data_IF_069914127183
#
_entry.id   IF_069914127183
#
_cell.length_a   1.000
_cell.length_b   1.000
_cell.length_c   1.000
_cell.angle_alpha   90.00
_cell.angle_beta   90.00
_cell.angle_gamma   90.00
#
_symmetry.space_group_name_H-M   'P 1'
#
loop_
_entity.id
_entity.type
_entity.pdbx_description
1 polymer ?
#
# COMPACT_ATOMS: atom_id res chain seq x y z
N UNK A 1 9.51 -14.21 -1.91
CA UNK A 1 8.74 -16.00 -2.09
C UNK A 1 8.42 -16.45 -0.74
N UNK A 2 7.03 -16.54 -0.97
CA UNK A 2 6.00 -17.20 0.72
C UNK A 2 6.51 -18.36 0.79
N UNK A 3 6.92 -18.02 2.24
CA UNK A 3 7.25 -19.68 3.21
C UNK A 3 5.74 -20.22 3.38
N UNK A 4 5.37 -21.36 3.61
CA UNK A 4 3.77 -21.33 4.33
C UNK A 4 4.13 -22.01 5.88
N UNK A 5 5.34 -22.17 6.02
CA UNK A 5 5.84 -22.66 7.48
C UNK A 5 5.56 -21.63 8.39
N UNK A 6 6.61 -20.90 8.01
CA UNK A 6 6.79 -19.53 9.06
C UNK A 6 5.79 -18.20 8.15
N UNK A 7 4.76 -18.75 7.51
CA UNK A 7 4.11 -17.09 6.91
C UNK A 7 4.60 -15.98 6.38
N UNK A 8 5.97 -16.32 5.92
CA UNK A 8 6.95 -15.14 5.92
C UNK A 8 6.95 -15.04 4.23
N UNK A 9 7.13 -13.89 3.83
CA UNK A 9 7.58 -13.35 2.43
C UNK A 9 8.85 -13.19 2.31
N UNK A 10 9.99 -13.54 1.56
CA UNK A 10 11.32 -13.04 1.15
C UNK A 10 11.36 -12.89 -0.22
N UNK A 11 11.96 -11.40 0.01
CA UNK A 11 11.95 -10.54 -1.29
C UNK A 11 13.45 -10.51 -1.62
N UNK A 12 13.92 -10.71 -2.58
CA UNK A 12 15.15 -10.11 -3.13
C UNK A 12 15.54 -8.82 -2.70
N UNK A 13 16.48 -8.16 -2.55
CA UNK A 13 16.99 -6.68 -2.52
C UNK A 13 17.53 -6.63 -3.76
N UNK A 14 17.27 -5.68 -4.27
CA UNK A 14 18.13 -4.77 -5.56
C UNK A 14 17.44 -5.42 -6.91
N UNK A 15 16.16 -5.46 -7.05
CA UNK A 15 15.58 -5.69 -8.05
C UNK A 15 14.48 -4.50 -8.17
N UNK A 16 14.39 -4.00 -10.14
CA UNK A 16 13.31 -2.66 -10.25
C UNK A 16 12.33 -2.56 -8.90
N UNK A 17 11.96 -1.52 -9.27
CA UNK A 17 10.87 -0.80 -8.61
C UNK A 17 9.27 -1.71 -8.79
N UNK A 18 8.99 -2.06 -10.56
CA UNK A 18 8.22 -2.37 -11.32
C UNK A 18 8.35 -4.04 -10.88
N UNK A 19 9.62 -4.74 -10.96
CA UNK A 19 9.87 -6.15 -10.56
C UNK A 19 9.69 -6.69 -9.20
N UNK A 20 9.77 -5.64 -8.23
CA UNK A 20 9.92 -5.82 -7.23
C UNK A 20 7.90 -5.51 -6.76
N UNK A 21 7.19 -5.39 -7.20
CA UNK A 21 5.52 -4.70 -6.95
C UNK A 21 5.33 -5.84 -7.49
N UNK A 22 5.50 -6.22 -8.55
CA UNK A 22 4.98 -7.98 -9.20
C UNK A 22 5.14 -8.97 -7.99
N UNK A 23 5.97 -9.20 -8.19
CA UNK A 23 7.25 -10.24 -7.25
C UNK A 23 6.07 -10.19 -5.73
N UNK A 24 6.33 -9.10 -5.01
CA UNK A 24 5.72 -9.15 -4.23
C UNK A 24 4.17 -9.15 -3.86
N UNK A 25 3.43 -9.00 -5.04
CA UNK A 25 1.85 -9.07 -4.85
C UNK A 25 1.66 -10.47 -5.49
N UNK A 26 2.91 -11.32 -6.12
CA UNK A 26 2.24 -12.85 -6.54
C UNK A 26 2.82 -13.50 -5.31
N UNK A 27 3.47 -13.13 -4.58
CA UNK A 27 3.86 -13.72 -2.71
C UNK A 27 2.87 -13.58 -2.12
N UNK A 28 2.35 -12.24 -2.32
CA UNK A 28 0.94 -11.75 -1.20
C UNK A 28 -0.15 -12.42 -1.64
N UNK A 29 -0.82 -12.75 -3.04
CA UNK A 29 -1.25 -13.31 -3.43
C UNK A 29 -1.44 -14.91 -3.31
N UNK A 30 -0.16 -15.87 -2.95
CA UNK A 30 -0.25 -17.16 -2.68
C UNK A 30 -0.08 -17.36 -1.01
N UNK A 31 0.11 -16.26 -0.12
CA UNK A 31 -0.39 -16.02 1.02
C UNK A 31 -1.54 -16.15 1.20
N UNK A 32 -2.49 -15.46 0.58
CA UNK A 32 -3.38 -15.33 0.16
C UNK A 32 -4.49 -16.35 0.66
N UNK A 33 -4.08 -17.43 -0.76
CA UNK A 33 -4.84 -18.59 -0.75
C UNK A 33 -3.79 -19.62 -0.08
N UNK A 34 -3.48 -20.04 0.52
CA UNK A 34 -2.90 -20.96 2.23
C UNK A 34 -3.99 -20.66 2.86
N UNK A 35 -4.79 -21.45 2.82
CA UNK A 35 -5.63 -22.09 3.57
C UNK A 35 -5.71 -22.39 5.37
N UNK A 36 -4.18 -22.59 5.14
CA UNK A 36 -3.60 -23.27 6.51
C UNK A 36 -3.96 -24.98 7.07
N UNK A 37 -4.35 -25.14 5.74
CA UNK A 37 -4.75 -26.63 6.11
C UNK A 37 -3.84 -27.39 6.38
N UNK A 38 -2.72 -27.15 5.56
CA UNK A 38 -1.30 -27.86 5.37
C UNK A 38 -1.31 -28.66 4.18
N UNK A 39 -2.37 -28.53 3.30
CA UNK A 39 -2.38 -28.80 1.80
C UNK A 39 -2.18 -27.76 0.40
N UNK A 40 -0.93 -26.94 1.26
CA UNK A 40 -0.77 -25.73 0.34
C UNK A 40 0.07 -26.15 -0.47
N UNK A 41 0.33 -26.16 -1.79
CA UNK A 41 1.22 -26.11 -2.97
C UNK A 41 0.85 -25.03 -4.04
N UNK A 42 2.16 -24.52 -3.84
CA UNK A 42 2.61 -23.10 -4.90
C UNK A 42 2.38 -23.41 -6.43
N UNK A 43 2.32 -24.71 -6.60
CA UNK A 43 2.14 -25.32 -8.14
C UNK A 43 0.49 -25.00 -8.21
N UNK A 44 -0.23 -25.41 -7.44
CA UNK A 44 -1.38 -24.92 -7.39
C UNK A 44 -1.95 -24.17 -7.69
N UNK A 45 -1.80 -22.84 -6.53
CA UNK A 45 -2.18 -21.41 -6.59
C UNK A 45 -1.14 -21.36 -7.32
N UNK A 46 -0.44 -20.75 -8.08
CA UNK A 46 0.79 -20.39 -9.62
C UNK A 46 -0.47 -19.25 -9.95
N UNK A 47 -1.13 -20.48 -11.06
CA UNK A 47 -1.85 -19.08 -12.37
C UNK A 47 -2.91 -18.15 -11.43
N UNK A 48 -3.53 -18.39 -10.14
CA UNK A 48 -4.27 -17.80 -9.48
C UNK A 48 -3.42 -16.57 -9.00
N UNK A 49 -1.96 -16.64 -8.25
CA UNK A 49 -1.75 -15.57 -7.85
C UNK A 49 -0.53 -14.87 -8.60
N UNK A 50 -0.57 -15.31 -9.64
CA UNK A 50 -0.05 -14.65 -11.39
C UNK A 50 -1.27 -13.56 -11.72
N UNK A 51 -2.01 -13.59 -11.75
CA UNK A 51 -3.26 -13.49 -12.21
C UNK A 51 -3.65 -12.22 -11.45
N UNK A 52 -3.84 -12.48 -10.03
CA UNK A 52 -4.27 -11.31 -9.06
C UNK A 52 -2.80 -10.19 -9.14
N UNK A 53 -1.70 -10.45 -9.25
CA UNK A 53 -0.52 -9.66 -9.53
C UNK A 53 -1.11 -8.68 -10.33
N UNK A 54 -0.96 -9.35 -11.58
CA UNK A 54 -1.91 -8.71 -12.86
C UNK A 54 -2.78 -7.50 -12.34
N UNK A 55 -3.91 -8.01 -12.13
CA UNK A 55 -5.35 -7.34 -11.54
C UNK A 55 -4.89 -5.77 -11.05
N UNK A 56 -3.53 -6.04 -9.12
CA UNK A 56 -3.40 -5.22 -9.09
C UNK A 56 -2.70 -4.63 -9.60
N UNK A 57 -1.35 -5.05 -10.10
CA UNK A 57 -0.97 -3.69 -10.95
C UNK A 57 -1.51 -3.16 -12.03
N UNK A 58 -2.73 -3.38 -12.68
CA UNK A 58 -3.49 -2.75 -13.71
C UNK A 58 -4.27 -1.70 -12.52
N UNK A 59 -4.69 -2.12 -11.68
CA UNK A 59 -5.44 -0.79 -10.69
C UNK A 59 -4.81 0.05 -10.09
N UNK A 60 -3.23 0.11 -10.39
CA UNK A 60 -2.48 0.71 -9.51
C UNK A 60 -1.34 1.12 -10.92
N UNK A 61 -2.23 1.21 -11.95
CA UNK A 61 -0.99 1.89 -12.99
C UNK A 61 0.11 1.24 -13.18
N UNK A 62 0.91 0.13 -12.69
CA UNK A 62 2.03 -0.52 -12.97
C UNK A 62 1.97 -1.08 -14.15
N UNK A 63 3.07 -0.93 -14.56
CA UNK A 63 3.34 -1.50 -16.25
C UNK A 63 3.13 -3.02 -15.94
N UNK A 64 2.52 -3.43 -17.16
CA UNK A 64 2.18 -4.87 -17.38
C UNK A 64 2.58 -5.69 -18.38
N UNK A 65 3.00 -4.75 -19.19
CA UNK A 65 3.46 -5.50 -20.39
C UNK A 65 4.29 -6.98 -20.59
N UNK A 66 4.94 -7.11 -19.50
CA UNK A 66 5.41 -8.16 -18.85
C UNK A 66 4.94 -9.62 -18.56
N UNK A 67 3.59 -9.46 -18.15
CA UNK A 67 2.63 -10.39 -17.44
C UNK A 67 2.02 -11.56 -19.41
N UNK A 68 2.36 -12.21 -19.82
CA UNK A 68 1.96 -13.48 -20.56
C UNK A 68 0.86 -14.15 -20.05
N UNK A 69 -0.24 -13.28 -20.00
CA UNK A 69 -1.51 -14.02 -19.79
C UNK A 69 -2.35 -15.22 -20.91
N UNK A 70 -1.52 -15.69 -21.89
CA UNK A 70 -1.85 -16.22 -23.04
C UNK A 70 -0.76 -17.47 -22.12
N UNK A 71 0.10 -17.47 -21.84
CA UNK A 71 0.71 -18.72 -21.19
C UNK A 71 -0.37 -19.45 -19.91
N UNK A 72 -0.82 -18.55 -19.16
CA UNK A 72 -2.00 -18.94 -18.38
C UNK A 72 -3.61 -19.49 -18.61
N UNK A 73 -3.56 -18.91 -20.09
CA UNK A 73 -4.56 -19.42 -20.75
C UNK A 73 -4.54 -20.70 -20.81
N UNK A 74 -3.23 -21.04 -21.63
CA UNK A 74 -3.18 -22.24 -22.17
C UNK A 74 -2.86 -23.36 -21.58
N UNK A 75 -2.15 -22.70 -20.40
CA UNK A 75 -2.05 -24.39 -18.96
C UNK A 75 -3.77 -24.22 -18.38
N UNK A 76 -4.56 -23.27 -18.26
CA UNK A 76 -6.28 -23.82 -17.92
C UNK A 76 -6.70 -23.73 -19.00
N UNK A 77 -6.13 -25.27 -20.14
CA UNK A 77 -6.83 -25.61 -21.63
C UNK A 77 -7.87 -24.72 -21.99
N UNK A 78 -7.51 -23.24 -22.21
CA UNK A 78 -8.28 -22.43 -22.76
C UNK A 78 -9.50 -22.29 -22.69
N UNK A 79 -9.74 -22.91 -21.20
CA UNK A 79 -11.15 -22.65 -21.23
C UNK A 79 -11.70 -24.15 -21.04
N UNK A 80 -11.45 -24.67 -21.78
CA UNK A 80 -12.05 -26.41 -21.96
C UNK A 80 -12.78 -26.93 -20.28
N UNK A 81 -11.81 -26.47 -18.84
CA UNK A 81 -12.05 -27.05 -18.26
C UNK A 81 -14.02 -26.92 -17.68
N UNK A 82 -13.88 -27.39 -16.43
CA UNK A 82 -15.36 -27.43 -16.09
C UNK A 82 -16.02 -26.30 -15.96
N UNK A 83 -17.12 -25.66 -16.13
CA UNK A 83 -17.39 -24.24 -16.00
C UNK A 83 -17.72 -24.30 -14.59
N UNK A 84 -17.63 -24.86 -13.59
CA UNK A 84 -17.40 -25.01 -12.01
C UNK A 84 -15.81 -24.91 -11.53
N UNK A 85 -15.20 -25.20 -12.22
CA UNK A 85 -13.67 -25.15 -11.59
C UNK A 85 -12.99 -23.58 -12.63
N UNK A 86 -13.54 -23.02 -13.28
CA UNK A 86 -13.09 -21.70 -13.98
C UNK A 86 -13.95 -20.68 -13.53
N UNK A 87 -14.94 -20.55 -12.72
CA UNK A 87 -15.44 -20.22 -11.77
C UNK A 87 -14.60 -19.92 -10.39
N UNK A 88 -14.38 -21.31 -9.93
CA UNK A 88 -13.71 -21.39 -8.59
C UNK A 88 -12.14 -20.86 -8.84
N UNK A 89 -11.69 -20.51 -9.84
CA UNK A 89 -9.98 -19.98 -10.44
C UNK A 89 -10.41 -18.47 -10.51
N UNK A 90 -11.74 -18.05 -10.96
CA UNK A 90 -11.69 -16.54 -10.98
C UNK A 90 -12.15 -16.09 -9.46
N UNK A 91 -12.90 -17.09 -9.04
CA UNK A 91 -13.01 -16.16 -7.22
C UNK A 91 -12.06 -16.47 -6.47
N UNK A 92 -11.14 -17.37 -6.69
CA UNK A 92 -9.81 -17.42 -5.85
C UNK A 92 -9.10 -15.91 -6.42
N UNK A 93 -9.03 -15.62 -7.80
CA UNK A 93 -7.89 -14.57 -8.12
C UNK A 93 -8.91 -13.22 -7.64
N UNK A 94 -10.29 -12.79 -7.87
CA UNK A 94 -10.54 -11.48 -7.78
C UNK A 94 -11.00 -11.95 -5.55
N UNK A 95 -11.21 -13.13 -4.80
CA UNK A 95 -10.77 -12.74 -3.19
C UNK A 95 -8.80 -12.88 -2.87
N UNK A 96 -8.24 -13.33 -3.55
CA UNK A 96 -7.00 -13.31 -3.22
C UNK A 96 -6.53 -11.32 -3.52
N UNK A 97 -6.89 -10.96 -4.81
CA UNK A 97 -6.60 -9.51 -5.33
C UNK A 97 -7.19 -8.84 -4.07
N UNK A 98 -8.91 -8.64 -3.80
CA UNK A 98 -9.41 -8.26 -2.92
C UNK A 98 -8.63 -7.86 -1.55
N UNK A 99 -8.33 -8.85 -0.82
CA UNK A 99 -7.13 -9.02 0.24
C UNK A 99 -5.82 -8.46 0.22
N UNK A 100 -5.22 -8.43 -1.27
CA UNK A 100 -4.12 -7.47 -1.45
C UNK A 100 -3.88 -6.37 -0.91
N UNK A 101 -5.38 -5.42 -1.89
CA UNK A 101 -6.37 -4.36 -2.34
C UNK A 101 -6.14 -3.69 -0.78
N UNK A 102 -6.72 -4.40 0.29
CA UNK A 102 -7.40 -4.01 1.30
C UNK A 102 -6.04 -3.76 2.11
N UNK A 103 -5.17 -4.72 1.88
CA UNK A 103 -3.87 -4.42 3.10
C UNK A 103 -2.87 -3.31 2.26
N UNK A 104 -2.95 -2.69 1.13
CA UNK A 104 -2.26 -1.88 0.43
C UNK A 104 -2.89 -0.74 1.26
N UNK A 105 -4.52 -0.39 0.60
CA UNK A 105 -5.41 0.58 1.10
C UNK A 105 -5.25 0.72 2.74
N UNK A 106 -5.12 -0.25 3.26
CA UNK A 106 -5.61 0.35 5.16
C UNK A 106 -3.62 0.80 5.54
N UNK A 107 -2.69 0.00 4.93
CA UNK A 107 -1.34 0.49 5.17
C UNK A 107 -0.86 1.96 4.83
N UNK A 108 -1.08 2.48 3.36
CA UNK A 108 -1.49 3.50 2.85
C UNK A 108 -2.31 4.50 3.23
N UNK A 109 -3.32 4.14 3.59
CA UNK A 109 -4.15 5.30 4.34
C UNK A 109 -4.00 5.57 5.46
N UNK A 110 -2.99 5.05 6.50
CA UNK A 110 -2.58 5.63 7.52
C UNK A 110 -1.48 6.65 7.12
N UNK A 111 -1.64 7.72 7.49
CA UNK A 111 -0.37 8.42 6.99
C UNK A 111 1.03 8.48 7.63
N UNK A 112 1.84 8.40 7.07
CA UNK A 112 3.28 8.97 7.27
C UNK A 112 4.01 8.47 8.06
N UNK A 113 5.15 7.60 7.91
CA UNK A 113 6.30 7.38 9.03
C UNK A 113 6.52 8.66 9.51
N UNK A 114 6.43 8.70 10.86
CA UNK A 114 7.03 9.64 11.55
C UNK A 114 8.65 9.71 11.63
N UNK A 115 9.20 10.53 10.74
CA UNK A 115 10.29 10.41 10.91
C UNK A 115 10.91 10.89 12.27
N UNK A 116 11.64 9.59 12.75
CA UNK A 116 11.78 10.47 14.02
C UNK A 116 13.30 11.16 14.11
N UNK A 117 13.29 11.97 14.26
CA UNK A 117 14.12 12.88 14.06
C UNK A 117 15.47 12.09 14.79
N UNK A 118 16.84 11.82 14.47
CA UNK A 118 17.54 10.74 15.50
C UNK A 118 18.34 12.10 16.23
N UNK A 119 18.48 12.07 17.66
CA UNK A 119 19.20 12.42 18.50
C UNK A 119 20.50 12.98 18.22
N UNK A 120 21.30 12.39 16.68
CA UNK A 120 22.44 12.79 15.82
C UNK A 120 21.76 13.63 14.68
N UNK A 121 20.34 14.19 14.54
CA UNK A 121 20.44 15.16 13.21
C UNK A 121 21.26 16.46 13.46
N UNK A 122 21.70 16.58 12.31
CA UNK A 122 22.63 17.67 12.71
C UNK A 122 21.26 18.89 11.76
N UNK A 123 21.12 19.73 12.92
CA UNK A 123 20.10 20.73 12.59
C UNK A 123 20.64 21.76 11.83
N UNK A 124 20.19 22.18 10.83
CA UNK A 124 20.76 23.39 9.22
C UNK A 124 20.98 24.98 10.86
N UNK A 125 22.06 25.28 10.68
CA UNK A 125 22.55 26.50 11.41
C UNK A 125 21.49 27.36 12.29
N UNK A 126 21.22 27.74 13.48
CA UNK A 126 20.81 28.78 13.49
C UNK A 126 21.23 30.01 13.47
N UNK A 127 20.31 31.09 12.83
CA UNK A 127 20.31 32.45 13.06
C UNK A 127 20.11 32.89 14.46
N UNK A 128 21.20 33.26 14.88
CA UNK A 128 21.13 33.56 16.14
C UNK A 128 20.58 35.19 16.41
N UNK A 129 19.18 35.16 16.74
CA UNK A 129 19.01 36.59 17.34
C UNK A 129 19.74 37.94 18.16
N UNK A 130 20.22 39.10 17.75
CA UNK A 130 20.75 40.28 18.17
C UNK A 130 19.63 40.80 19.56
N UNK A 131 20.11 40.86 20.27
CA UNK A 131 19.37 41.46 22.11
C UNK A 131 19.79 43.05 21.48
N UNK A 132 18.46 44.07 22.11
CA UNK A 132 19.36 45.22 22.39
C UNK A 132 17.75 45.77 23.37
N UNK A 133 17.93 45.59 24.68
CA UNK A 133 17.20 46.40 25.83
C UNK A 133 16.20 47.22 25.48
N UNK A 134 15.50 47.54 26.90
CA UNK A 134 15.32 48.72 27.62
C UNK A 134 13.46 48.81 28.12
N UNK A 135 13.28 48.96 29.03
CA UNK A 135 11.65 48.91 29.60
C UNK A 135 11.79 50.37 29.95
N UNK A 136 10.69 50.77 30.58
CA UNK A 136 8.98 50.00 30.65
C UNK A 136 7.97 51.75 30.78
N UNK A 137 6.56 51.85 30.62
CA UNK A 137 5.33 52.11 31.13
C UNK A 137 3.97 51.60 31.14
N UNK A 138 2.96 50.99 31.87
CA UNK A 138 2.31 51.41 32.84
C UNK A 138 1.10 52.14 31.68
N UNK A 139 -0.10 51.69 32.09
CA UNK A 139 -1.46 51.95 32.34
C UNK A 139 -2.17 51.81 30.73
N UNK A 140 -3.05 51.74 30.92
CA UNK A 140 -4.66 51.29 32.01
C UNK A 140 -5.60 51.36 30.56
N UNK A 141 -7.21 50.68 31.08
CA UNK A 141 -8.24 50.58 31.11
C UNK A 141 -9.06 50.59 29.63
N UNK A 142 -9.74 49.66 29.43
CA UNK A 142 -11.16 49.31 30.00
C UNK A 142 -12.39 49.48 29.09
N UNK A 143 -13.34 48.37 29.12
CA UNK A 143 -14.63 48.22 28.87
C UNK A 143 -15.18 48.58 27.09
N UNK A 144 -15.67 47.20 26.79
CA UNK A 144 -16.94 46.99 26.45
C UNK A 144 -17.91 48.52 25.23
N UNK A 145 -18.33 48.12 24.19
CA UNK A 145 -19.85 48.22 23.68
C UNK A 145 -19.91 48.10 23.13
N UNK A 146 -21.07 46.79 22.75
CA UNK A 146 -22.03 46.19 22.17
C UNK A 146 -22.83 47.19 20.59
N UNK A 147 -22.72 47.08 19.50
CA UNK A 147 -23.76 47.11 18.43
C UNK A 147 -23.64 47.08 17.32
N UNK A 148 -23.82 46.52 16.29
CA UNK A 148 -25.08 46.28 15.67
C UNK A 148 -25.21 47.12 14.52
N UNK A 149 -25.07 47.05 13.04
CA UNK A 149 -25.71 47.20 11.87
C UNK A 149 -25.21 46.77 10.43
N UNK A 150 -25.72 45.35 10.15
CA UNK A 150 -26.09 45.30 8.67
C UNK A 150 -26.84 46.56 8.06
N UNK A 151 -26.97 46.71 6.52
CA UNK A 151 -26.38 45.54 5.55
C UNK A 151 -25.87 46.76 4.36
N UNK A 152 -25.36 46.05 3.18
CA UNK A 152 -25.56 45.90 1.86
C UNK A 152 -25.05 47.48 1.21
N UNK A 153 -24.12 46.84 0.46
CA UNK A 153 -24.07 46.88 -1.31
C UNK A 153 -23.49 46.50 -1.53
#
# INVERSE_FOLDING_TARGET
QYNPRYRTIYIRNGMSEVTTFHALNRELACAALDQHTGTYSRQKVSAQAYCAAYVIAKRYGVDVTGFNLEYIAQRNECGKKDPQELRDFLNDVRQASYSIRNHIERNFGAKEQEYITDEFAIGDPVKIPETKDEKPSEKASGKEKKAKSQPER
#
